data_IF_428887250338
#
_entry.id   IF_428887250338
#
_cell.length_a   1.000
_cell.length_b   1.000
_cell.length_c   1.000
_cell.angle_alpha   90.00
_cell.angle_beta   90.00
_cell.angle_gamma   90.00
#
_symmetry.space_group_name_H-M   'P 1'
#
loop_
_entity.id
_entity.type
_entity.pdbx_description
1 polymer ?
#
# COMPACT_ATOMS: atom_id res chain seq x y z
N UNK A 1 1.39 16.79 -20.49
CA UNK A 1 1.55 17.08 -19.61
C UNK A 1 0.95 15.33 -19.60
N UNK A 2 2.07 14.31 -17.55
CA UNK A 2 1.73 13.17 -17.73
C UNK A 2 0.38 13.35 -17.48
N UNK A 3 -0.72 12.41 -17.37
CA UNK A 3 -1.78 12.00 -16.99
C UNK A 3 -1.20 11.49 -15.53
N UNK A 4 -1.88 12.75 -14.39
CA UNK A 4 -2.01 12.37 -12.90
C UNK A 4 -3.12 11.73 -12.70
N UNK A 5 -2.69 9.72 -12.71
CA UNK A 5 -4.10 9.21 -12.17
C UNK A 5 -3.43 9.73 -10.29
N UNK A 6 -5.08 10.66 -9.89
CA UNK A 6 -5.02 10.68 -8.52
C UNK A 6 -5.24 9.83 -7.81
N UNK A 7 -5.69 8.22 -8.06
CA UNK A 7 -5.14 7.13 -6.92
C UNK A 7 -4.05 6.97 -6.87
N UNK A 8 -3.01 7.21 -7.51
CA UNK A 8 -1.89 6.50 -7.28
C UNK A 8 -1.06 7.03 -6.11
N UNK A 9 0.20 6.64 -5.33
CA UNK A 9 0.59 7.07 -4.87
C UNK A 9 2.04 5.92 -4.79
N UNK A 10 2.96 7.07 -4.77
CA UNK A 10 4.46 5.79 -3.87
C UNK A 10 4.86 6.35 -2.79
N UNK A 11 5.28 5.60 -2.06
CA UNK A 11 5.58 5.69 -0.46
C UNK A 11 6.69 6.35 -0.43
N UNK A 12 7.31 6.57 0.31
CA UNK A 12 8.56 7.13 1.03
C UNK A 12 9.89 6.35 1.14
N UNK A 13 11.12 6.34 1.01
CA UNK A 13 11.71 5.44 1.13
C UNK A 13 11.92 4.61 2.55
N UNK A 14 11.56 5.29 3.53
CA UNK A 14 11.52 4.72 4.68
C UNK A 14 10.61 3.94 4.98
N UNK A 15 9.88 3.58 4.30
CA UNK A 15 8.50 2.46 4.14
C UNK A 15 9.12 1.66 4.34
N UNK A 16 8.89 0.30 5.21
CA UNK A 16 9.42 -1.04 5.74
C UNK A 16 8.16 -1.89 5.45
N UNK A 17 8.62 -2.67 4.59
CA UNK A 17 7.92 -4.40 4.00
C UNK A 17 7.30 -4.82 4.83
N UNK A 18 6.30 -5.52 4.94
CA UNK A 18 5.85 -6.19 6.41
C UNK A 18 5.26 -7.58 5.18
N UNK A 19 5.27 -9.02 5.73
CA UNK A 19 4.51 -10.26 5.14
C UNK A 19 4.54 -10.11 3.22
N UNK A 20 5.70 -10.12 3.10
CA UNK A 20 6.13 -10.03 1.87
C UNK A 20 5.82 -11.23 1.00
N UNK A 21 5.25 -11.14 -0.22
CA UNK A 21 4.38 -12.06 -0.80
C UNK A 21 4.76 -11.41 -2.71
N UNK A 22 5.80 -10.41 -2.28
CA UNK A 22 6.01 -10.05 -4.00
C UNK A 22 6.73 -11.03 -4.94
N UNK A 23 7.26 -11.71 -4.63
CA UNK A 23 8.09 -12.88 -5.61
C UNK A 23 6.98 -14.05 -6.10
N UNK A 24 6.30 -14.39 -4.48
CA UNK A 24 5.48 -15.28 -5.40
C UNK A 24 3.69 -15.04 -4.82
N UNK A 25 2.86 -15.26 -5.52
CA UNK A 25 1.89 -15.43 -4.83
C UNK A 25 1.36 -16.25 -3.95
N UNK A 26 0.90 -15.75 -2.75
CA UNK A 26 0.16 -16.90 -1.63
C UNK A 26 -1.46 -17.09 -1.24
N UNK A 27 -2.12 -17.67 -0.89
CA UNK A 27 -3.50 -17.49 -0.47
C UNK A 27 -3.44 -17.00 1.22
N UNK A 28 -4.16 -16.24 1.42
CA UNK A 28 -4.47 -15.69 2.81
C UNK A 28 -5.84 -15.74 3.10
N UNK A 29 -6.22 -16.85 4.23
CA UNK A 29 -7.32 -17.29 4.92
C UNK A 29 -7.88 -17.86 3.91
N UNK A 30 -7.72 -18.15 2.66
CA UNK A 30 -8.26 -19.37 1.65
C UNK A 30 -9.22 -18.44 0.65
N UNK A 31 -8.61 -17.27 0.76
CA UNK A 31 -8.51 -16.92 -0.33
C UNK A 31 -7.66 -16.97 -1.92
N UNK A 32 -8.00 -16.12 -2.93
CA UNK A 32 -7.14 -16.76 -4.14
C UNK A 32 -6.01 -16.08 -4.12
N UNK A 33 -5.13 -17.06 -4.34
CA UNK A 33 -3.53 -16.48 -4.63
C UNK A 33 -2.91 -14.74 -4.83
N UNK A 34 -2.38 -14.42 -4.36
CA UNK A 34 -2.37 -13.33 -4.86
C UNK A 34 -0.76 -12.57 -4.12
N UNK A 35 0.13 -11.79 -5.17
CA UNK A 35 0.66 -10.94 -4.60
C UNK A 35 0.32 -9.85 -3.48
N UNK A 36 1.23 -9.95 -2.61
CA UNK A 36 0.83 -8.80 -1.33
C UNK A 36 2.08 -8.35 -0.39
N UNK A 37 1.52 -7.33 0.11
CA UNK A 37 2.76 -6.81 1.17
C UNK A 37 1.60 -6.10 2.24
N UNK A 38 1.93 -5.90 3.24
CA UNK A 38 1.54 -4.99 4.30
C UNK A 38 2.78 -3.92 4.62
N UNK A 39 2.17 -2.81 4.11
CA UNK A 39 2.76 -1.60 3.79
C UNK A 39 2.76 -0.75 4.60
N UNK A 40 4.48 -0.61 5.68
CA UNK A 40 4.19 0.16 6.49
C UNK A 40 4.94 1.47 6.58
N UNK A 41 4.11 2.66 6.71
CA UNK A 41 4.32 3.78 6.42
C UNK A 41 5.03 4.53 7.83
N UNK A 42 5.85 5.17 8.30
CA UNK A 42 5.93 6.00 8.97
C UNK A 42 5.22 6.80 9.42
N UNK A 43 4.88 7.25 10.68
CA UNK A 43 4.07 8.14 11.31
C UNK A 43 4.59 9.29 11.00
N UNK A 44 5.86 9.88 10.57
CA UNK A 44 6.41 10.78 10.56
C UNK A 44 6.46 11.48 9.17
N UNK A 45 6.13 10.41 8.46
CA UNK A 45 6.14 10.45 6.55
C UNK A 45 5.01 11.29 6.88
N UNK A 46 4.66 12.13 7.11
CA UNK A 46 3.30 13.46 6.73
C UNK A 46 2.73 13.33 5.22
N UNK A 47 3.99 13.39 4.03
CA UNK A 47 3.56 13.63 2.90
C UNK A 47 3.40 12.15 2.06
N UNK A 48 3.44 11.35 2.53
CA UNK A 48 3.02 10.10 2.00
C UNK A 48 1.54 9.87 2.78
N UNK A 49 1.08 10.04 3.74
CA UNK A 49 0.37 10.21 4.75
C UNK A 49 -0.95 10.71 3.77
N UNK A 50 -0.72 12.17 3.08
CA UNK A 50 -1.35 13.45 2.75
C UNK A 50 -2.03 12.87 1.90
N UNK A 51 -0.52 11.89 0.79
CA UNK A 51 -0.82 11.56 -0.78
C UNK A 51 -2.05 10.27 -0.66
N UNK A 52 -2.11 9.37 0.34
CA UNK A 52 -3.16 8.24 0.46
C UNK A 52 -4.07 8.77 0.65
N UNK A 53 -4.45 9.56 1.73
CA UNK A 53 -5.82 10.44 2.21
C UNK A 53 -6.65 10.74 1.06
N UNK A 54 -5.85 11.61 0.35
CA UNK A 54 -6.39 12.77 -0.93
C UNK A 54 -6.12 11.48 -2.21
N UNK A 55 -5.92 10.70 -2.05
CA UNK A 55 -6.02 9.30 -3.21
C UNK A 55 -7.16 8.15 -2.96
N UNK A 56 -7.50 8.21 -1.27
CA UNK A 56 -8.55 7.91 -1.06
C UNK A 56 -9.79 8.16 -1.58
N UNK A 57 -9.58 9.79 -1.21
CA UNK A 57 -10.60 10.68 -1.54
C UNK A 57 -11.26 11.34 -2.84
N UNK A 58 -10.18 10.95 -3.84
CA UNK A 58 -10.39 10.53 -5.45
C UNK A 58 -10.85 9.51 -5.38
N UNK A 59 -10.56 8.75 -5.15
CA UNK A 59 -11.22 6.98 -5.11
C UNK A 59 -12.89 7.23 -4.93
N UNK A 60 -12.89 7.63 -3.91
CA UNK A 60 -14.32 7.81 -3.60
C UNK A 60 -15.09 8.95 -4.35
N UNK A 61 -14.62 9.32 -4.71
CA UNK A 61 -14.97 10.72 -5.89
C UNK A 61 -15.49 10.21 -7.38
N UNK A 62 -14.49 9.03 -7.76
CA UNK A 62 -14.92 8.23 -8.88
C UNK A 62 -15.40 7.16 -8.72
N UNK A 63 -15.91 6.45 -7.78
CA UNK A 63 -16.50 5.62 -7.49
C UNK A 63 -17.93 6.35 -7.42
N UNK A 64 -18.40 7.54 -6.45
CA UNK A 64 -19.51 8.38 -6.84
C UNK A 64 -20.18 8.64 -8.61
N UNK A 65 -19.15 9.17 -9.20
CA UNK A 65 -19.55 9.43 -10.80
C UNK A 65 -19.92 8.48 -10.92
N UNK A 66 -19.35 6.90 -11.23
CA UNK A 66 -19.85 5.89 -11.78
C UNK A 66 -20.64 5.29 -11.14
N UNK A 67 -21.21 5.03 -9.88
CA UNK A 67 -22.24 4.71 -9.50
C UNK A 67 -23.82 5.97 -8.79
N UNK A 68 -23.08 6.86 -9.22
CA UNK A 68 -24.33 7.86 -8.60
C UNK A 68 -24.16 8.01 -6.85
N UNK A 69 -25.35 8.34 -6.42
CA UNK A 69 -25.71 8.39 -5.41
C UNK A 69 -25.21 9.67 -4.38
N UNK A 70 -25.54 9.35 -2.80
CA UNK A 70 -24.35 10.25 -1.62
C UNK A 70 -23.13 9.81 -1.13
N UNK A 71 -22.55 10.68 -1.07
CA UNK A 71 -20.91 10.24 -0.67
C UNK A 71 -20.69 9.33 0.93
N UNK A 72 -20.54 8.29 0.38
CA UNK A 72 -20.71 7.23 2.02
C UNK A 72 -19.53 8.26 3.30
N UNK A 73 -20.23 7.96 4.70
CA UNK A 73 -19.42 8.84 5.53
C UNK A 73 -18.19 7.91 5.62
N UNK A 74 -16.77 8.43 5.65
CA UNK A 74 -15.75 7.48 5.93
C UNK A 74 -15.96 7.09 7.26
N UNK A 75 -16.36 7.29 8.30
CA UNK A 75 -16.45 6.60 9.48
C UNK A 75 -16.95 4.93 9.05
N UNK A 76 -18.01 4.74 7.96
CA UNK A 76 -18.82 3.75 7.81
C UNK A 76 -18.48 2.61 6.94
N UNK A 77 -17.11 3.22 6.26
CA UNK A 77 -16.45 2.39 4.94
C UNK A 77 -14.83 1.83 5.44
N UNK A 78 -14.54 0.74 5.03
CA UNK A 78 -13.10 0.12 5.56
C UNK A 78 -12.35 1.07 4.59
N UNK A 79 -11.29 1.30 5.28
CA UNK A 79 -10.68 2.23 4.89
C UNK A 79 -8.86 1.94 4.63
N UNK A 80 -7.89 2.08 3.77
CA UNK A 80 -7.05 1.53 3.50
C UNK A 80 -5.96 1.57 4.49
N UNK A 81 -5.88 2.77 4.68
CA UNK A 81 -4.89 3.34 5.66
C UNK A 81 -5.63 3.14 7.20
N UNK A 82 -4.66 2.19 7.23
CA UNK A 82 -4.73 1.53 8.96
C UNK A 82 -3.82 1.89 10.13
N UNK A 83 -4.08 2.08 11.15
CA UNK A 83 -3.27 2.62 12.31
C UNK A 83 -2.51 1.42 12.99
N UNK A 84 -1.21 1.34 12.63
CA UNK A 84 -0.44 0.11 13.63
C UNK A 84 0.01 0.00 15.07
N UNK A 85 -0.31 1.56 15.42
CA UNK A 85 -0.13 1.67 17.11
C UNK A 85 -1.56 1.23 17.97
N UNK A 86 -2.77 1.07 16.88
CA UNK A 86 -3.95 0.96 17.75
C UNK A 86 -4.41 -0.97 16.79
N UNK A 87 -4.80 -1.15 16.02
CA UNK A 87 -5.05 -2.08 15.41
C UNK A 87 -4.04 -3.01 15.30
N UNK A 88 -2.75 -3.34 16.15
CA UNK A 88 -1.59 -4.32 15.76
C UNK A 88 -0.76 -4.40 17.20
N UNK A 89 -0.65 -5.62 17.62
CA UNK A 89 0.20 -5.75 18.74
C UNK A 89 1.71 -6.30 18.21
N UNK A 90 2.52 -5.82 17.88
CA UNK A 90 3.76 -5.74 16.84
C UNK A 90 4.32 -5.17 16.93
N UNK A 91 5.96 -5.35 17.63
CA UNK A 91 6.58 -4.04 17.48
C UNK A 91 6.97 -3.66 16.31
N UNK A 92 6.86 -3.80 14.91
CA UNK A 92 7.48 -3.56 13.48
C UNK A 92 6.13 -2.45 13.15
N UNK A 93 4.71 -2.28 13.88
CA UNK A 93 3.74 -1.83 13.51
C UNK A 93 3.79 -0.38 14.13
N UNK A 94 4.67 -0.37 15.75
CA UNK A 94 4.26 0.84 16.51
C UNK A 94 5.05 1.72 15.53
N UNK A 95 4.61 3.14 15.82
CA UNK A 95 4.64 4.54 15.27
C UNK A 95 4.14 4.63 13.72
N UNK A 96 3.40 3.68 13.35
CA UNK A 96 3.05 3.39 11.32
C UNK A 96 1.80 3.91 11.49
N UNK A 97 1.17 3.73 10.26
CA UNK A 97 0.52 3.59 9.42
C UNK A 97 0.80 2.14 8.81
N UNK A 98 -0.43 1.58 8.20
CA UNK A 98 0.00 0.63 7.28
C UNK A 98 -1.05 0.51 6.64
N UNK A 99 -0.75 -0.42 5.35
CA UNK A 99 -1.86 -0.17 4.41
C UNK A 99 -1.56 -1.52 3.39
N UNK A 100 -2.32 -2.53 3.06
CA UNK A 100 -2.28 -4.15 3.03
C UNK A 100 -2.76 -3.60 1.25
N UNK A 101 -1.12 -4.17 0.71
CA UNK A 101 -1.62 -4.07 -0.71
C UNK A 101 -1.44 -5.25 -1.53
N UNK A 102 -2.60 -5.39 -2.46
CA UNK A 102 -2.46 -6.98 -3.24
C UNK A 102 -2.36 -6.73 -4.19
N UNK A 103 -2.01 -7.80 -5.27
CA UNK A 103 -2.48 -7.63 -7.01
C UNK A 103 -2.64 -9.47 -7.32
N UNK A 104 -3.11 -9.61 -8.25
CA UNK A 104 -3.23 -10.65 -9.02
C UNK A 104 -2.35 -10.72 -10.08
N UNK A 105 -1.47 -9.60 -10.61
CA UNK A 105 -0.25 -9.94 -11.17
C UNK A 105 0.71 -9.44 -10.51
N UNK A 106 2.13 -10.33 -10.95
CA UNK A 106 3.53 -10.04 -10.44
C UNK A 106 3.75 -8.70 -10.38
N UNK A 107 4.45 -8.00 -9.29
CA UNK A 107 4.98 -6.50 -9.31
C UNK A 107 6.29 -6.68 -10.10
N UNK A 108 6.27 -5.44 -10.36
CA UNK A 108 7.54 -5.62 -10.68
C UNK A 108 9.10 -5.05 -9.77
N UNK A 109 9.98 -5.70 -9.28
CA UNK A 109 10.76 -5.29 -8.15
C UNK A 109 12.08 -4.66 -8.59
N UNK A 110 12.33 -3.81 -8.20
CA UNK A 110 13.59 -2.51 -8.95
C UNK A 110 14.76 -2.57 -7.78
N UNK A 111 15.61 -2.26 -8.12
CA UNK A 111 16.81 -1.54 -7.34
C UNK A 111 16.45 -0.10 -7.60
N UNK A 112 17.69 0.68 -7.08
CA UNK A 112 17.59 2.14 -6.36
C UNK A 112 17.59 2.74 -8.14
N UNK A 113 18.33 2.22 -9.07
CA UNK A 113 18.64 2.47 -10.44
C UNK A 113 17.91 2.13 -11.37
N UNK A 114 16.23 1.47 -10.80
CA UNK A 114 15.10 1.13 -11.73
C UNK A 114 15.60 0.03 -12.39
N UNK A 115 16.58 -0.61 -12.11
CA UNK A 115 16.86 -2.17 -12.52
C UNK A 115 16.01 -2.93 -12.21
N UNK A 116 15.58 -4.54 -12.73
CA UNK A 116 14.80 -5.74 -12.07
C UNK A 116 15.90 -6.52 -10.91
N UNK A 117 15.38 -6.92 -9.50
CA UNK A 117 16.11 -7.11 -9.26
C UNK A 117 16.07 -8.99 -9.37
N UNK A 118 17.43 -9.40 -9.27
CA UNK A 118 17.12 -10.85 -9.81
C UNK A 118 17.44 -11.80 -8.73
N UNK A 119 18.20 -11.09 -7.43
CA UNK A 119 18.36 -12.07 -6.57
C UNK A 119 16.95 -11.50 -5.58
N UNK A 120 16.86 -13.04 -5.16
CA UNK A 120 15.11 -12.56 -4.32
C UNK A 120 15.49 -12.25 -2.89
N UNK A 121 16.81 -12.76 -2.88
CA UNK A 121 17.70 -12.74 -1.23
C UNK A 121 17.43 -10.73 -0.98
N UNK A 122 17.67 -10.34 -1.73
CA UNK A 122 17.46 -8.48 -1.28
C UNK A 122 16.52 -7.54 -1.00
N UNK A 123 15.07 -8.44 -1.34
CA UNK A 123 13.69 -8.06 -1.33
C UNK A 123 12.74 -9.09 0.06
N UNK A 124 13.04 -8.74 0.92
CA UNK A 124 12.27 -9.55 1.86
C UNK A 124 11.29 -9.14 3.17
N UNK A 125 10.59 -9.76 3.80
CA UNK A 125 9.87 -8.81 5.47
C UNK A 125 11.09 -8.19 5.94
N UNK A 126 10.66 -6.86 6.41
CA UNK A 126 11.43 -6.45 6.93
C UNK A 126 12.27 -5.62 6.08
N UNK A 127 12.63 -5.38 5.13
CA UNK A 127 13.65 -4.24 4.63
C UNK A 127 12.49 -3.21 4.46
N UNK A 128 13.14 -2.53 3.60
CA UNK A 128 12.89 -0.79 3.35
C UNK A 128 13.17 -0.73 1.90
N UNK A 129 11.81 0.22 1.21
CA UNK A 129 11.67 0.29 -0.08
C UNK A 129 10.01 0.77 -0.30
N UNK A 130 10.64 1.72 -1.71
CA UNK A 130 9.25 2.55 -2.13
C UNK A 130 8.31 1.85 -2.92
N UNK A 131 7.14 1.69 -2.74
CA UNK A 131 5.80 0.82 -3.40
C UNK A 131 5.05 2.02 -4.01
N UNK A 132 4.75 1.49 -5.10
CA UNK A 132 3.93 2.25 -5.99
C UNK A 132 2.40 1.14 -5.40
N UNK A 133 1.54 2.21 -4.99
CA UNK A 133 0.20 2.18 -4.99
C UNK A 133 -0.58 2.50 -5.53
N UNK A 134 -1.90 1.57 -5.78
CA UNK A 134 -2.94 2.39 -7.76
C UNK A 134 -3.63 1.51 -7.20
#
# INVERSE_FOLDING_TARGET
>A
MANVIKTKVVTGKDTRLSYFHGWEPVSINGGPEKYSVSVLIPKDDKKTIDAIEKAVDAAIEEGLAKFGGKKPNKGTIKLPLRDGDIERDDEAYKGHYFVNANSTTPPQIVDQSVNPILDRSKVYSGCYGRVSLV
#
